data_IF_233488040007
#
_entry.id   IF_233488040007
#
_cell.length_a   1.000
_cell.length_b   1.000
_cell.length_c   1.000
_cell.angle_alpha   90.00
_cell.angle_beta   90.00
_cell.angle_gamma   90.00
#
_symmetry.space_group_name_H-M   'P 1'
#
loop_
_entity.id
_entity.type
_entity.pdbx_description
1 polymer ?
#
# COMPACT_ATOMS: atom_id res chain seq x y z
N UNK A 1 -32.86 -10.70 9.67
CA UNK A 1 -31.65 -11.76 9.40
C UNK A 1 -31.56 -11.47 7.37
N UNK A 2 -30.03 -11.76 7.65
CA UNK A 2 -29.70 -11.48 6.08
C UNK A 2 -29.75 -10.20 5.50
N UNK A 3 -28.35 -9.50 5.81
CA UNK A 3 -27.17 -9.05 4.31
C UNK A 3 -25.69 -9.15 5.17
N UNK A 4 -24.91 -10.23 5.34
CA UNK A 4 -24.07 -10.39 5.91
C UNK A 4 -23.03 -10.87 4.07
N UNK A 5 -23.11 -10.33 2.98
CA UNK A 5 -22.38 -11.21 2.47
C UNK A 5 -20.74 -10.94 2.85
N UNK A 6 -20.28 -11.93 2.94
CA UNK A 6 -18.94 -12.40 3.05
C UNK A 6 -17.79 -11.37 2.88
N UNK A 7 -17.50 -10.54 3.29
CA UNK A 7 -16.54 -9.48 2.72
C UNK A 7 -14.63 -10.39 2.91
N UNK A 8 -14.86 -11.08 2.21
CA UNK A 8 -13.24 -11.80 1.82
C UNK A 8 -12.44 -11.00 1.90
N UNK A 9 -11.97 -11.29 3.19
CA UNK A 9 -11.09 -10.13 3.84
C UNK A 9 -9.61 -10.69 3.37
N UNK A 10 -9.55 -9.57 2.34
CA UNK A 10 -8.19 -9.75 1.73
C UNK A 10 -7.16 -9.24 2.12
N UNK A 11 -6.32 -10.45 2.35
CA UNK A 11 -4.85 -9.97 3.11
C UNK A 11 -4.02 -8.73 2.67
N UNK A 12 -3.99 -8.65 1.38
CA UNK A 12 -3.36 -8.00 1.01
C UNK A 12 -4.26 -6.69 -0.30
N UNK A 13 -3.89 -5.51 -0.67
CA UNK A 13 -4.73 -5.13 -1.49
C UNK A 13 -4.53 -5.86 -2.94
N UNK A 14 -5.84 -5.65 -3.90
CA UNK A 14 -6.29 -6.33 -4.89
C UNK A 14 -5.61 -6.21 -6.31
N UNK A 15 -3.97 -5.70 -5.69
CA UNK A 15 -3.14 -5.91 -7.73
C UNK A 15 -2.95 -7.18 -8.35
N UNK A 16 -2.88 -8.71 -7.42
CA UNK A 16 -3.11 -10.02 -8.11
C UNK A 16 -1.39 -10.00 -8.10
N UNK A 17 -1.33 -11.52 -7.87
CA UNK A 17 0.31 -11.53 -8.17
C UNK A 17 1.31 -11.65 -9.23
N UNK A 18 2.27 -11.28 -9.01
CA UNK A 18 3.59 -10.99 -10.49
C UNK A 18 2.65 -9.59 -11.57
N UNK A 19 1.08 -9.11 -10.62
CA UNK A 19 1.22 -7.70 -11.38
C UNK A 19 1.64 -6.04 -11.13
N UNK A 20 2.19 -5.37 -11.83
CA UNK A 20 2.89 -4.41 -11.64
C UNK A 20 1.71 -3.17 -12.16
N UNK A 21 1.80 -2.06 -11.51
CA UNK A 21 0.78 -0.97 -10.95
C UNK A 21 1.86 -0.17 -11.47
N UNK A 22 1.66 0.91 -12.18
CA UNK A 22 2.43 2.02 -11.97
C UNK A 22 1.75 2.96 -11.00
N UNK A 23 2.91 3.66 -9.61
CA UNK A 23 2.47 4.35 -9.16
C UNK A 23 3.29 5.62 -8.88
N UNK A 24 1.88 6.42 -8.22
CA UNK A 24 2.04 8.72 -8.29
C UNK A 24 1.99 8.33 -6.66
N UNK A 25 2.65 9.46 -6.67
CA UNK A 25 2.02 9.95 -4.71
C UNK A 25 1.31 11.28 -5.54
N UNK A 26 0.25 11.09 -4.36
CA UNK A 26 -0.78 11.97 -3.85
C UNK A 26 -0.58 13.53 -3.80
N UNK A 27 -0.83 14.71 -4.27
CA UNK A 27 -0.83 16.26 -3.43
C UNK A 27 0.49 16.44 -2.78
N UNK A 28 1.60 15.83 -3.96
CA UNK A 28 2.75 16.70 -3.76
C UNK A 28 2.84 17.67 -4.87
N UNK A 29 3.75 18.95 -4.22
CA UNK A 29 4.07 19.98 -5.71
C UNK A 29 4.74 19.39 -6.71
N UNK A 30 5.63 18.15 -6.30
CA UNK A 30 6.37 17.56 -7.62
C UNK A 30 5.91 15.85 -7.49
N UNK A 31 5.13 15.47 -8.34
CA UNK A 31 4.87 14.43 -8.77
C UNK A 31 5.88 13.48 -8.51
N UNK A 32 5.71 12.63 -7.32
CA UNK A 32 6.75 11.01 -7.20
C UNK A 32 6.31 9.81 -7.53
N UNK A 33 6.91 9.25 -8.84
CA UNK A 33 6.41 7.94 -9.29
C UNK A 33 7.14 6.62 -8.80
N UNK A 34 6.69 5.30 -9.53
CA UNK A 34 6.80 4.59 -8.79
C UNK A 34 5.90 3.04 -9.29
N UNK A 35 6.45 1.65 -8.63
CA UNK A 35 5.91 0.62 -9.09
C UNK A 35 5.42 0.04 -7.99
N UNK A 36 4.17 -0.80 -8.28
CA UNK A 36 4.03 -1.68 -6.95
C UNK A 36 3.27 -2.86 -7.61
N UNK A 37 4.05 -3.97 -7.07
CA UNK A 37 3.25 -5.53 -7.22
C UNK A 37 2.94 -6.54 -5.63
N UNK A 38 2.50 -7.46 -6.28
CA UNK A 38 2.77 -8.29 -5.01
C UNK A 38 3.32 -9.58 -5.58
N UNK A 39 4.19 -10.01 -4.75
CA UNK A 39 4.84 -10.87 -5.00
C UNK A 39 4.74 -12.21 -3.72
N UNK A 40 4.83 -13.82 -4.34
CA UNK A 40 4.83 -14.75 -2.78
C UNK A 40 6.18 -15.47 -2.74
N UNK A 41 6.85 -14.96 -1.39
CA UNK A 41 7.95 -15.45 -1.34
C UNK A 41 7.80 -16.41 0.24
N UNK A 42 7.66 -17.66 -0.14
CA UNK A 42 7.17 -18.79 1.09
C UNK A 42 8.53 -18.86 2.11
N UNK A 43 9.40 -18.26 1.60
CA UNK A 43 10.72 -18.85 2.48
C UNK A 43 10.53 -17.41 3.16
N UNK A 44 10.29 -16.22 3.26
CA UNK A 44 10.04 -15.17 3.64
C UNK A 44 8.81 -15.12 4.76
N UNK A 45 7.71 -15.54 3.99
CA UNK A 45 6.54 -15.01 4.69
C UNK A 45 5.07 -16.18 3.94
N UNK A 46 4.25 -16.47 5.00
CA UNK A 46 3.19 -17.23 4.42
C UNK A 46 2.13 -16.50 3.46
N UNK A 47 1.73 -15.72 3.73
CA UNK A 47 1.11 -13.82 3.10
C UNK A 47 2.04 -13.59 1.48
N UNK A 48 1.38 -12.83 0.72
CA UNK A 48 2.22 -12.02 -0.13
C UNK A 48 2.81 -11.04 0.61
N UNK A 49 3.98 -10.43 -0.54
CA UNK A 49 4.59 -9.04 -0.19
C UNK A 49 4.15 -8.11 -1.29
N UNK A 50 3.83 -7.31 -0.75
CA UNK A 50 3.97 -5.75 -1.13
C UNK A 50 5.12 -4.98 -1.46
N UNK A 51 5.98 -5.16 -2.56
CA UNK A 51 6.52 -4.61 -2.91
C UNK A 51 6.22 -3.16 -3.43
N UNK A 52 6.81 -2.07 -2.78
CA UNK A 52 6.71 -0.75 -3.32
C UNK A 52 8.51 -0.30 -3.92
N UNK A 53 8.18 0.11 -5.14
CA UNK A 53 9.47 1.09 -5.40
C UNK A 53 8.32 2.55 -5.72
N UNK A 54 9.69 3.48 -4.84
CA UNK A 54 9.24 4.89 -5.10
C UNK A 54 10.30 5.68 -5.40
N UNK A 55 9.93 6.97 -6.08
CA UNK A 55 11.22 7.76 -6.38
C UNK A 55 11.94 8.31 -5.19
N UNK A 56 12.81 8.84 -4.85
CA UNK A 56 13.46 9.41 -4.12
C UNK A 56 13.01 11.19 -4.47
N UNK A 57 12.89 11.83 -3.01
CA UNK A 57 12.74 12.94 -3.45
C UNK A 57 13.52 14.26 -3.55
N UNK A 58 14.15 13.71 -4.87
CA UNK A 58 15.27 14.70 -5.71
C UNK A 58 14.36 15.04 -6.82
N UNK A 59 14.68 16.16 -7.31
CA UNK A 59 14.41 17.01 -8.81
C UNK A 59 15.20 15.80 -9.70
N UNK A 60 13.89 15.22 -10.83
CA UNK A 60 14.51 14.99 -11.64
C UNK A 60 13.51 15.03 -12.67
N UNK A 61 14.52 15.32 -14.30
CA UNK A 61 13.51 14.83 -15.33
C UNK A 61 13.25 13.83 -15.72
N UNK A 62 14.19 12.71 -15.30
CA UNK A 62 13.46 11.11 -15.72
C UNK A 62 12.87 10.74 -14.66
N UNK A 63 11.52 10.71 -14.78
CA UNK A 63 10.91 9.53 -13.93
C UNK A 63 11.01 7.82 -13.92
N UNK A 64 10.78 7.58 -13.33
CA UNK A 64 11.16 5.90 -13.17
C UNK A 64 9.63 5.24 -13.10
N UNK A 65 9.41 4.07 -14.17
CA UNK A 65 8.40 3.50 -14.02
C UNK A 65 8.16 2.19 -13.26
N UNK A 66 7.42 1.37 -13.75
CA UNK A 66 7.32 -0.49 -13.47
C UNK A 66 9.03 -1.35 -14.02
N UNK A 67 8.93 -0.30 -15.54
CA UNK A 67 10.33 -1.04 -15.85
C UNK A 67 11.37 -0.91 -15.89
N UNK A 68 11.72 0.16 -15.22
CA UNK A 68 12.99 0.93 -14.49
C UNK A 68 12.79 1.26 -13.03
N UNK A 69 13.69 0.81 -12.11
CA UNK A 69 13.26 0.43 -10.62
C UNK A 69 14.80 1.24 -10.06
N UNK A 70 15.75 1.49 -10.60
CA UNK A 70 17.29 2.00 -10.46
C UNK A 70 17.40 2.97 -9.14
N UNK A 71 16.73 3.87 -9.49
CA UNK A 71 16.73 4.85 -8.80
C UNK A 71 15.18 4.97 -8.07
N UNK A 72 14.83 4.05 -7.31
CA UNK A 72 13.96 4.61 -6.08
C UNK A 72 14.52 3.65 -5.04
N UNK A 73 13.73 4.12 -4.03
CA UNK A 73 13.81 3.57 -2.76
C UNK A 73 12.76 2.35 -2.73
N UNK A 74 13.08 1.05 -2.44
CA UNK A 74 12.25 -0.67 -2.35
C UNK A 74 11.71 -0.40 -1.39
N UNK A 75 10.50 -0.38 -0.84
CA UNK A 75 9.96 -1.02 0.15
C UNK A 75 9.23 -2.50 -0.13
N UNK A 76 9.59 -3.12 0.98
CA UNK A 76 8.48 -4.56 1.14
C UNK A 76 8.03 -4.80 2.35
N UNK A 77 6.45 -5.00 2.58
CA UNK A 77 6.17 -5.18 3.49
C UNK A 77 5.23 -6.74 3.15
N UNK A 78 5.36 -6.92 4.68
CA UNK A 78 4.18 -8.21 4.57
C UNK A 78 2.96 -8.14 4.72
N UNK A 79 1.78 -8.42 4.06
CA UNK A 79 0.48 -8.51 4.61
C UNK A 79 0.37 -9.55 5.68
N UNK A 80 0.01 -9.05 6.93
CA UNK A 80 -0.98 -9.36 7.90
C UNK A 80 -2.46 -9.49 8.17
N UNK A 81 -2.74 -10.36 8.68
CA UNK A 81 -3.95 -11.18 8.73
C UNK A 81 -4.87 -10.49 9.70
N UNK A 82 -5.78 -9.88 9.73
CA UNK A 82 -6.99 -9.17 10.25
C UNK A 82 -7.45 -9.71 11.70
N UNK A 83 -6.74 -11.09 11.84
CA UNK A 83 -7.87 -11.76 13.26
C UNK A 83 -7.85 -11.30 14.10
N UNK A 84 -7.14 -10.37 14.76
CA UNK A 84 -6.94 -9.58 16.10
C UNK A 84 -8.46 -8.13 16.30
N UNK A 85 -8.32 -8.02 15.14
CA UNK A 85 -9.10 -6.57 15.43
C UNK A 85 -10.56 -6.42 14.78
N UNK A 86 -11.55 -7.55 14.87
CA UNK A 86 -12.76 -6.93 14.36
C UNK A 86 -13.57 -5.87 14.83
N UNK A 87 -12.82 -4.99 16.06
CA UNK A 87 -13.43 -3.89 15.75
C UNK A 87 -12.95 -2.77 15.34
N UNK A 88 -12.07 -2.46 14.82
CA UNK A 88 -11.25 -1.60 13.67
C UNK A 88 -11.87 -1.56 12.12
N UNK A 89 -12.47 -2.53 11.93
CA UNK A 89 -13.09 -2.87 10.36
C UNK A 89 -14.54 -2.55 10.92
N UNK A 90 -15.30 -2.30 12.41
CA UNK A 90 -16.50 -1.62 12.26
C UNK A 90 -16.33 -0.23 12.15
N UNK A 91 -14.69 0.51 12.52
CA UNK A 91 -14.86 1.72 12.51
C UNK A 91 -14.59 2.58 10.87
N UNK A 92 -13.59 1.77 10.53
CA UNK A 92 -13.11 2.18 9.06
C UNK A 92 -13.82 1.92 7.94
N UNK A 93 -14.25 0.37 8.10
CA UNK A 93 -14.94 -0.30 6.98
C UNK A 93 -16.49 0.32 6.99
N UNK A 94 -17.03 1.00 7.61
CA UNK A 94 -18.37 1.70 7.95
C UNK A 94 -18.25 2.81 7.10
N UNK A 95 -17.27 3.16 6.76
CA UNK A 95 -17.04 4.87 5.71
C UNK A 95 -16.55 4.01 4.80
N UNK A 96 -16.65 3.09 4.09
CA UNK A 96 -16.41 2.12 2.75
C UNK A 96 -14.81 2.14 2.28
N UNK A 97 -14.19 2.44 3.60
CA UNK A 97 -12.83 2.03 3.41
C UNK A 97 -11.63 0.79 3.32
N UNK A 98 -11.46 -0.07 3.03
CA UNK A 98 -10.33 -1.56 3.25
C UNK A 98 -9.20 -0.81 4.05
N UNK A 99 -9.23 -1.33 5.29
CA UNK A 99 -7.80 -1.62 5.71
C UNK A 99 -6.86 -2.52 5.82
N UNK A 100 -5.96 -2.55 5.67
CA UNK A 100 -4.43 -3.76 5.91
C UNK A 100 -3.48 -3.64 6.76
N UNK A 101 -3.34 -4.38 7.94
CA UNK A 101 -2.26 -4.62 8.91
C UNK A 101 -0.65 -4.59 8.54
N UNK A 102 0.15 -3.99 7.97
CA UNK A 102 1.65 -3.69 7.54
C UNK A 102 2.74 -4.47 8.12
N UNK A 103 3.45 -5.27 7.88
CA UNK A 103 4.70 -5.30 8.51
C UNK A 103 6.22 -5.49 7.61
N UNK A 104 6.79 -4.25 8.04
CA UNK A 104 8.18 -4.29 6.99
C UNK A 104 9.15 -5.14 7.17
N UNK A 105 9.49 -5.66 6.14
CA UNK A 105 10.36 -6.44 5.84
C UNK A 105 11.53 -5.70 5.41
N UNK A 106 12.93 -5.83 5.89
CA UNK A 106 14.28 -5.04 5.19
C UNK A 106 14.40 -6.07 3.89
N UNK A 107 14.68 -5.90 3.22
CA UNK A 107 15.53 -6.44 2.21
C UNK A 107 16.45 -7.16 2.92
N UNK A 108 16.85 -8.79 2.45
CA UNK A 108 17.76 -9.33 3.04
C UNK A 108 19.41 -8.69 3.45
N UNK A 109 19.63 -8.65 4.62
CA UNK A 109 20.98 -7.78 5.01
C UNK A 109 21.30 -9.71 5.66
N UNK A 110 22.15 -10.10 5.22
CA UNK A 110 23.04 -11.47 5.01
C UNK A 110 24.03 -11.77 6.21
N UNK A 111 23.43 -10.83 7.25
CA UNK A 111 24.33 -10.69 8.70
C UNK A 111 23.12 -11.68 9.82
N UNK A 112 23.82 -12.75 9.91
CA UNK A 112 23.14 -13.64 10.78
C UNK A 112 23.52 -13.37 11.95
N UNK A 113 23.75 -12.06 12.80
CA UNK A 113 23.73 -11.64 14.20
C UNK A 113 23.31 -10.39 14.45
N UNK A 114 21.92 -10.26 13.40
CA UNK A 114 20.73 -9.33 14.09
C UNK A 114 19.71 -9.91 14.93
N UNK A 115 20.03 -9.96 16.22
CA UNK A 115 19.37 -9.85 17.70
C UNK A 115 17.69 -9.55 17.20
N UNK A 116 16.89 -9.98 17.25
CA UNK A 116 15.20 -9.54 17.19
C UNK A 116 15.23 -8.53 16.71
N UNK A 117 15.07 -8.39 15.34
CA UNK A 117 14.88 -7.06 14.36
C UNK A 117 13.95 -6.44 15.01
N UNK A 118 13.56 -5.46 15.51
CA UNK A 118 11.52 -4.39 15.46
C UNK A 118 11.39 -4.46 13.96
N UNK A 119 10.52 -4.92 14.04
CA UNK A 119 9.63 -5.43 13.06
C UNK A 119 8.71 -4.43 13.33
N UNK A 120 8.44 -3.20 12.44
CA UNK A 120 7.73 -1.82 12.52
C UNK A 120 6.53 -2.23 11.49
N UNK A 121 5.32 -2.05 12.13
CA UNK A 121 4.06 -2.44 12.08
C UNK A 121 3.28 -0.80 11.37
N UNK A 122 2.68 -0.85 10.23
CA UNK A 122 1.80 0.28 9.87
C UNK A 122 0.55 -0.45 9.28
N UNK A 123 -0.57 0.66 9.12
CA UNK A 123 -1.97 0.22 8.77
C UNK A 123 -2.16 1.08 7.40
N UNK A 124 -2.43 0.64 6.34
CA UNK A 124 -2.90 0.45 5.16
C UNK A 124 -4.73 0.98 5.12
N UNK A 125 -4.75 1.95 4.22
CA UNK A 125 -6.19 2.48 4.07
C UNK A 125 -6.45 2.13 2.76
N UNK A 126 -7.03 1.98 2.02
CA UNK A 126 -7.28 1.74 1.02
C UNK A 126 -8.78 1.83 -0.39
N UNK A 127 -9.00 2.11 -0.96
CA UNK A 127 -10.22 2.23 -1.65
C UNK A 127 -9.51 1.62 -3.57
N UNK A 128 -10.71 1.11 -4.05
CA UNK A 128 -11.01 0.38 -5.53
C UNK A 128 -12.10 1.03 -6.14
N UNK A 129 -11.29 1.98 -7.50
CA UNK A 129 -12.13 2.09 -8.16
C UNK A 129 -11.77 1.53 -9.82
N UNK A 130 -12.44 0.33 -9.99
CA UNK A 130 -12.46 -0.09 -11.30
C UNK A 130 -13.44 0.29 -12.73
N UNK A 131 -12.28 0.50 -13.38
CA UNK A 131 -13.04 0.71 -14.77
C UNK A 131 -13.21 -0.27 -15.73
N UNK A 132 -14.27 -1.08 -15.74
CA UNK A 132 -14.68 -2.22 -16.01
C UNK A 132 -14.30 -2.02 -17.55
N UNK A 133 -15.01 -1.21 -18.43
CA UNK A 133 -14.85 -0.75 -19.87
C UNK A 133 -13.40 -0.61 -20.37
N UNK A 134 -12.53 0.49 -19.49
CA UNK A 134 -11.22 0.02 -19.91
C UNK A 134 -10.46 -0.73 -19.34
N UNK A 135 -10.70 -1.53 -18.98
CA UNK A 135 -9.64 -2.25 -18.11
C UNK A 135 -8.64 -1.87 -17.49
N UNK A 136 -8.84 -1.12 -16.56
CA UNK A 136 -8.08 0.02 -15.77
C UNK A 136 -8.70 -0.37 -14.27
N UNK A 137 -7.85 -0.50 -13.55
CA UNK A 137 -7.94 -0.90 -11.72
C UNK A 137 -6.78 0.53 -11.45
N UNK A 138 -7.96 1.62 -10.41
CA UNK A 138 -7.46 2.55 -9.77
C UNK A 138 -7.58 2.03 -8.35
N UNK A 139 -6.66 2.44 -7.34
CA UNK A 139 -6.18 2.00 -6.28
C UNK A 139 -5.74 2.90 -5.36
N UNK A 140 -6.40 3.75 -4.57
CA UNK A 140 -5.71 4.94 -3.95
C UNK A 140 -5.59 4.22 -2.32
N UNK A 141 -4.58 4.75 -1.45
CA UNK A 141 -3.36 3.86 -0.58
C UNK A 141 -2.79 5.36 0.27
N UNK A 142 -3.35 5.02 1.43
CA UNK A 142 -2.85 5.94 2.36
C UNK A 142 -1.79 4.37 3.53
N UNK A 143 -0.55 4.43 3.84
CA UNK A 143 0.05 3.86 4.43
C UNK A 143 0.93 4.58 5.76
N UNK A 144 0.58 4.57 7.03
CA UNK A 144 1.08 5.23 8.20
C UNK A 144 2.56 5.04 8.40
N UNK A 145 3.12 5.63 9.13
CA UNK A 145 4.52 5.67 10.05
C UNK A 145 4.31 4.43 10.73
N UNK A 146 5.91 4.04 10.54
CA UNK A 146 6.33 2.72 11.34
C UNK A 146 6.08 2.77 13.02
N UNK A 147 5.54 1.60 13.60
CA UNK A 147 5.52 1.65 14.83
C UNK A 147 5.97 0.41 15.31
N UNK A 148 6.91 0.58 16.31
CA UNK A 148 7.81 -0.97 16.80
C UNK A 148 6.97 -1.88 17.81
N UNK A 149 5.41 -1.31 18.06
CA UNK A 149 4.29 -2.17 18.57
C UNK A 149 3.64 -3.41 17.71
N UNK A 150 3.69 -4.52 18.45
CA UNK A 150 3.00 -5.48 17.49
C UNK A 150 1.89 -5.46 17.31
N UNK A 151 1.02 -4.38 18.08
CA UNK A 151 0.02 -3.99 18.18
C UNK A 151 -0.49 -2.81 17.13
N UNK A 152 -1.53 -3.12 16.03
CA UNK A 152 -2.23 -2.44 15.22
C UNK A 152 -3.01 -1.71 16.07
N UNK A 153 -2.44 -0.28 15.92
CA UNK A 153 -3.06 0.76 16.49
C UNK A 153 -4.61 1.45 15.70
N UNK A 154 -5.69 0.82 15.94
CA UNK A 154 -6.76 1.13 15.09
C UNK A 154 -6.53 3.27 15.15
N UNK A 155 -6.09 3.35 16.14
CA UNK A 155 -6.44 5.37 15.44
C UNK A 155 -5.28 5.33 14.63
N UNK A 156 -4.37 4.99 14.14
CA UNK A 156 -3.58 5.43 13.36
C UNK A 156 -4.74 5.16 11.68
N UNK A 157 -5.33 4.11 11.30
CA UNK A 157 -6.24 3.56 10.63
C UNK A 157 -7.31 4.53 10.22
N UNK A 158 -8.15 5.18 11.53
CA UNK A 158 -9.09 6.13 11.63
C UNK A 158 -8.40 7.66 11.01
N UNK A 159 -7.44 7.81 11.48
CA UNK A 159 -6.93 9.03 11.14
C UNK A 159 -6.35 8.67 9.80
N UNK A 160 -5.99 7.99 8.88
CA UNK A 160 -5.47 8.44 7.39
C UNK A 160 -7.14 7.72 6.60
N UNK A 161 -8.11 7.38 7.27
CA UNK A 161 -9.63 6.93 6.88
C UNK A 161 -9.91 8.59 7.05
N UNK A 162 -9.54 9.51 7.83
CA UNK A 162 -10.52 10.73 7.74
C UNK A 162 -9.79 11.99 6.50
N UNK A 163 -8.76 11.40 6.51
CA UNK A 163 -7.37 12.50 5.52
C UNK A 163 -7.90 11.88 4.64
N UNK A 164 -8.35 10.68 3.95
CA UNK A 164 -8.89 10.27 2.73
C UNK A 164 -10.19 10.24 2.56
N UNK A 165 -10.96 10.94 3.30
CA UNK A 165 -12.10 11.49 3.17
C UNK A 165 -12.26 12.34 2.73
N UNK A 166 -11.11 13.09 2.54
CA UNK A 166 -11.56 15.23 2.59
C UNK A 166 -11.07 15.41 0.51
N UNK A 167 -11.60 15.92 0.45
CA UNK A 167 -11.82 16.14 -0.71
C UNK A 167 -10.26 16.48 -1.21
N UNK A 168 -9.64 17.94 -0.65
CA UNK A 168 -8.80 18.69 -0.83
C UNK A 168 -7.66 18.07 0.78
N UNK A 169 -6.72 17.04 0.33
CA UNK A 169 -5.43 16.44 0.86
C UNK A 169 -4.54 18.22 0.99
N UNK A 170 -4.27 18.25 1.81
CA UNK A 170 -2.98 19.38 1.56
C UNK A 170 -1.64 19.20 0.62
N UNK A 171 -0.93 19.99 0.32
CA UNK A 171 0.10 19.72 -0.08
C UNK A 171 1.37 19.05 0.61
N UNK A 172 1.71 18.43 -0.21
CA UNK A 172 3.38 18.10 0.63
C UNK A 172 4.42 19.26 -0.04
N UNK A 173 5.43 20.12 0.44
CA UNK A 173 6.37 20.36 0.07
C UNK A 173 7.34 19.74 -1.07
N UNK A 174 7.72 20.17 -1.60
CA UNK A 174 8.81 19.93 -2.75
C UNK A 174 10.13 19.02 -1.90
N UNK A 175 10.70 17.56 -2.37
CA UNK A 175 11.65 17.53 -1.40
C UNK A 175 11.22 16.57 -0.35
N UNK A 176 9.85 16.04 -0.05
CA UNK A 176 9.51 15.37 0.71
C UNK A 176 8.06 14.47 -0.03
N UNK A 177 8.21 13.08 0.65
CA UNK A 177 7.09 12.02 0.13
C UNK A 177 6.23 11.83 1.63
N UNK A 178 6.65 11.73 2.59
CA UNK A 178 5.74 11.82 3.76
C UNK A 178 5.24 13.38 4.14
N UNK A 179 3.97 12.88 4.77
CA UNK A 179 3.39 13.84 5.38
C UNK A 179 3.38 14.01 7.02
N UNK A 180 3.16 15.41 7.71
CA UNK A 180 4.22 15.80 9.19
C UNK A 180 4.03 14.38 9.63
N UNK A 181 2.28 13.56 9.85
CA UNK A 181 2.65 12.48 10.23
C UNK A 181 3.17 11.23 10.11
N UNK A 182 4.24 11.65 9.26
CA UNK A 182 5.49 9.95 8.56
C UNK A 182 4.11 9.36 7.42
N UNK A 183 3.21 9.86 7.66
CA UNK A 183 2.23 8.53 5.94
C UNK A 183 2.70 9.31 4.87
N UNK A 184 2.53 8.17 4.30
CA UNK A 184 2.86 8.57 2.94
C UNK A 184 1.40 7.97 1.84
N UNK A 185 1.36 8.58 0.89
CA UNK A 185 -0.54 8.73 -0.23
C UNK A 185 -0.05 8.28 -1.43
N UNK A 186 -0.79 7.18 -2.12
CA UNK A 186 -0.44 6.64 -3.48
C UNK A 186 -1.73 6.60 -4.33
N UNK A 187 -1.56 7.03 -5.91
CA UNK A 187 -2.33 6.40 -6.29
C UNK A 187 -1.35 5.07 -7.11
N UNK A 188 -2.34 3.89 -7.33
CA UNK A 188 -1.80 2.74 -8.36
C UNK A 188 -2.62 2.76 -9.38
N UNK A 189 -2.10 2.41 -10.36
CA UNK A 189 -2.78 2.30 -11.62
C UNK A 189 -2.35 1.30 -12.13
N UNK A 190 -3.07 0.56 -12.56
CA UNK A 190 -2.71 -1.04 -13.03
C UNK A 190 -3.69 -1.70 -14.23
N UNK A 191 -3.02 -2.33 -15.01
CA UNK A 191 -4.61 -3.13 -15.84
C UNK A 191 -5.27 -4.03 -14.89
N UNK A 192 -6.28 -4.15 -14.99
CA UNK A 192 -7.23 -5.00 -14.66
C UNK A 192 -7.06 -6.88 -15.88
N UNK A 193 -6.81 -7.60 -14.87
CA UNK A 193 -7.05 -9.02 -14.87
C UNK A 193 -8.13 -9.50 -15.94
N UNK A 194 -8.72 -9.41 -16.21
CA UNK A 194 -9.88 -9.58 -17.33
C UNK A 194 -10.37 -9.28 -18.63
N UNK A 195 -8.85 -8.20 -19.27
CA UNK A 195 -8.52 -8.36 -20.44
C UNK A 195 -7.34 -9.01 -20.71
N UNK A 196 -6.56 -10.17 -20.26
CA UNK A 196 -5.78 -10.56 -20.63
C UNK A 196 -6.32 -12.00 -20.94
N UNK A 197 -7.18 -12.31 -20.91
CA UNK A 197 -7.70 -14.20 -21.04
C UNK A 197 -8.00 -13.53 -22.31
N UNK A 198 -8.30 -12.65 -22.94
CA UNK A 198 -8.65 -12.37 -24.30
C UNK A 198 -7.97 -12.36 -25.47
N UNK A 199 -6.51 -12.27 -25.12
CA UNK A 199 -5.81 -11.65 -26.22
C UNK A 199 -4.63 -12.92 -26.35
N UNK A 200 -5.09 -14.29 -26.47
CA UNK A 200 -4.28 -15.26 -26.99
C UNK A 200 -5.41 -15.91 -27.68
#
# INVERSE_FOLDING_TARGET
MNYDADVKLSVCPPLGLGVNFEVTTIQTRSRMYGCANLEKDTVVSTTPLLNLWLERPVETSVHGHCNDKTKMDHFIFECMSKYEHREGEKVVGKKGWNYIKLADRKPNLNNKNETIRSLFYRCAVYDVHDSAVEGIKIIRMAISEGRTQDKLEIDQCESLSKTMGHDRLPFLPEGTRRWPNGSIYIYMLGRSYFNQANSK
#
